data_IF_434220731579
#
_entry.id   IF_434220731579
#
_cell.length_a   1.000
_cell.length_b   1.000
_cell.length_c   1.000
_cell.angle_alpha   90.00
_cell.angle_beta   90.00
_cell.angle_gamma   90.00
#
_symmetry.space_group_name_H-M   'P 1'
#
loop_
_entity.id
_entity.type
_entity.pdbx_description
1 polymer ?
#
# COMPACT_ATOMS: atom_id res chain seq x y z
N UNK A 1 31.35 26.05 7.80
CA UNK A 1 30.77 24.81 7.43
C UNK A 1 30.02 24.93 6.52
N UNK A 2 30.55 23.89 5.77
CA UNK A 2 29.80 24.00 4.29
C UNK A 2 28.09 23.72 4.49
N UNK A 3 27.69 24.64 3.86
CA UNK A 3 25.75 25.06 4.04
C UNK A 3 25.03 23.64 3.47
N UNK A 4 24.45 22.90 4.09
CA UNK A 4 24.31 21.52 3.82
C UNK A 4 22.51 22.01 3.50
N UNK A 5 22.06 21.32 2.47
CA UNK A 5 20.60 21.34 2.20
C UNK A 5 20.16 20.84 3.65
N UNK A 6 19.57 21.53 4.32
CA UNK A 6 18.17 20.93 5.54
C UNK A 6 16.77 20.48 5.20
N UNK A 7 16.17 19.96 5.80
CA UNK A 7 15.07 19.13 5.74
C UNK A 7 14.11 20.31 5.44
N UNK A 8 14.25 21.41 6.39
CA UNK A 8 13.86 22.31 6.66
C UNK A 8 13.08 23.10 5.30
N UNK A 9 14.04 23.52 4.59
CA UNK A 9 14.56 24.14 3.03
C UNK A 9 13.45 23.16 2.27
N UNK A 10 13.51 21.87 2.16
CA UNK A 10 12.92 21.19 1.33
C UNK A 10 11.22 21.15 1.50
N UNK A 11 11.16 21.03 3.38
CA UNK A 11 9.78 21.37 3.68
C UNK A 11 9.28 22.97 3.19
N UNK A 12 10.19 23.67 3.56
CA UNK A 12 9.41 24.89 2.75
C UNK A 12 8.75 25.17 1.78
N UNK A 13 9.47 24.62 0.81
CA UNK A 13 9.75 24.61 -0.73
C UNK A 13 7.89 23.54 -0.78
N UNK A 14 7.90 22.50 -0.59
CA UNK A 14 6.57 21.69 -0.47
C UNK A 14 5.25 22.45 0.21
N UNK A 15 5.44 22.86 1.75
CA UNK A 15 4.42 24.08 1.34
C UNK A 15 4.11 25.36 0.42
N UNK A 16 5.19 25.93 0.33
CA UNK A 16 4.77 27.03 -0.64
C UNK A 16 4.07 26.29 -1.66
N UNK A 17 4.21 25.04 -2.35
CA UNK A 17 3.61 24.64 -3.27
C UNK A 17 2.06 24.38 -3.06
N UNK A 18 1.88 23.41 -1.57
CA UNK A 18 0.67 23.23 -0.95
C UNK A 18 -0.33 24.30 -0.70
N UNK A 19 -0.04 25.52 0.03
CA UNK A 19 -0.28 26.90 0.44
C UNK A 19 -1.86 27.23 -0.30
N UNK A 20 -2.97 27.32 0.21
CA UNK A 20 -4.06 27.98 -0.88
C UNK A 20 -3.60 29.40 -0.42
N UNK A 21 -4.20 29.60 -2.07
CA UNK A 21 -3.67 31.32 -1.76
C UNK A 21 -5.06 31.99 -1.46
N UNK A 22 -6.11 32.26 -0.81
CA UNK A 22 -7.32 32.87 -0.17
C UNK A 22 -7.49 34.09 -0.53
N UNK A 23 -7.44 34.49 -1.63
CA UNK A 23 -8.16 35.82 -1.83
C UNK A 23 -8.99 35.65 -3.15
N UNK A 24 -9.05 34.78 -3.90
CA UNK A 24 -9.95 34.60 -5.07
C UNK A 24 -11.66 34.18 -4.84
N UNK A 25 -11.89 33.88 -3.45
CA UNK A 25 -13.26 33.19 -3.51
C UNK A 25 -14.21 34.39 -3.53
N UNK A 26 -13.94 35.43 -3.46
CA UNK A 26 -15.19 36.72 -2.98
C UNK A 26 -15.48 36.82 -4.56
N UNK A 27 -14.70 37.32 -5.33
CA UNK A 27 -15.68 38.24 -6.91
C UNK A 27 -15.60 37.43 -7.84
N UNK A 28 -16.27 36.89 -8.16
CA UNK A 28 -17.00 36.39 -9.85
C UNK A 28 -18.24 35.85 -10.04
N UNK A 29 -19.26 36.74 -9.81
CA UNK A 29 -20.80 36.68 -10.35
C UNK A 29 -20.81 36.68 -11.54
N UNK A 30 -21.80 35.10 -11.99
CA UNK A 30 -22.25 34.82 -13.18
C UNK A 30 -20.91 33.92 -14.09
N UNK A 31 -20.93 33.01 -13.61
CA UNK A 31 -20.25 31.78 -14.10
C UNK A 31 -21.11 30.47 -14.26
N UNK A 32 -21.09 29.01 -14.65
CA UNK A 32 -21.58 28.09 -13.91
C UNK A 32 -20.65 27.39 -13.03
N UNK A 33 -21.65 27.16 -12.04
CA UNK A 33 -20.66 27.55 -10.67
C UNK A 33 -19.66 25.68 -10.70
N UNK A 34 -19.40 24.74 -11.95
CA UNK A 34 -18.01 24.00 -11.85
C UNK A 34 -17.75 24.27 -12.49
N UNK A 35 -17.67 25.55 -13.46
CA UNK A 35 -16.65 25.86 -14.63
C UNK A 35 -15.36 26.73 -13.37
N UNK A 36 -16.43 27.94 -13.09
CA UNK A 36 -15.81 28.81 -12.16
C UNK A 36 -14.60 28.09 -11.49
N UNK A 37 -15.04 27.00 -10.47
CA UNK A 37 -13.84 26.64 -9.71
C UNK A 37 -12.90 25.91 -10.06
N UNK A 38 -13.26 25.17 -11.34
CA UNK A 38 -11.97 24.47 -12.35
C UNK A 38 -10.68 25.62 -12.39
N UNK A 39 -11.74 26.57 -13.14
CA UNK A 39 -10.63 27.73 -13.68
C UNK A 39 -9.76 28.10 -12.06
N UNK A 40 -10.59 28.66 -10.95
CA UNK A 40 -9.49 28.87 -9.95
C UNK A 40 -8.62 28.41 -9.29
N UNK A 41 -8.97 26.55 -9.53
CA UNK A 41 -8.03 26.01 -9.02
C UNK A 41 -6.75 25.69 -10.39
N UNK A 42 -6.77 25.59 -11.52
CA UNK A 42 -6.12 25.50 -12.00
C UNK A 42 -5.08 26.84 -12.04
N UNK A 43 -5.67 27.83 -12.01
CA UNK A 43 -4.83 29.23 -11.47
C UNK A 43 -3.88 29.68 -10.43
N UNK A 44 -4.58 28.63 -9.10
CA UNK A 44 -3.77 28.65 -8.02
C UNK A 44 -2.83 27.37 -7.98
N UNK A 45 -2.67 26.57 -8.70
CA UNK A 45 -1.63 25.45 -8.65
C UNK A 45 -0.85 25.88 -9.69
N UNK A 46 -0.76 27.01 -10.92
CA UNK A 46 -0.15 27.88 -11.80
C UNK A 46 0.58 28.47 -10.84
N UNK A 47 0.46 29.53 -9.89
CA UNK A 47 0.31 30.66 -9.01
C UNK A 47 1.43 29.91 -8.22
N UNK A 48 1.36 28.71 -7.60
CA UNK A 48 1.79 28.34 -6.69
C UNK A 48 3.17 27.94 -7.23
N UNK A 49 2.95 26.95 -8.35
CA UNK A 49 4.52 26.69 -9.29
C UNK A 49 5.27 27.68 -9.75
N UNK A 50 4.53 29.18 -10.09
CA UNK A 50 5.59 30.30 -10.61
C UNK A 50 6.36 30.71 -9.39
N UNK A 51 5.05 30.68 -8.32
CA UNK A 51 5.99 31.61 -6.59
C UNK A 51 7.32 30.31 -6.35
N UNK A 52 6.32 29.02 -6.35
CA UNK A 52 8.33 28.46 -6.28
C UNK A 52 9.81 28.05 -7.17
N UNK A 53 9.00 28.22 -8.26
CA UNK A 53 10.35 28.79 -9.58
C UNK A 53 10.70 30.05 -8.96
N UNK A 54 9.80 31.11 -8.65
CA UNK A 54 10.59 32.23 -8.71
C UNK A 54 11.63 32.49 -7.23
N UNK A 55 10.95 31.83 -6.13
CA UNK A 55 11.43 31.54 -4.60
C UNK A 55 13.11 30.67 -5.56
N UNK A 56 12.84 29.75 -6.31
CA UNK A 56 13.92 28.81 -6.00
C UNK A 56 15.46 29.61 -6.84
N UNK A 57 14.86 30.46 -8.06
CA UNK A 57 15.65 31.09 -8.87
C UNK A 57 16.52 32.49 -8.36
N UNK A 58 15.50 33.16 -7.22
CA UNK A 58 16.32 34.40 -6.87
C UNK A 58 17.07 34.08 -5.22
N UNK A 59 16.26 33.14 -4.86
CA UNK A 59 16.45 32.99 -2.80
C UNK A 59 17.72 32.36 -2.93
N UNK A 60 18.53 33.00 -2.02
CA UNK A 60 20.01 32.26 -1.76
C UNK A 60 20.31 31.05 -0.79
N UNK A 61 18.89 30.87 0.17
CA UNK A 61 18.80 29.86 1.08
C UNK A 61 17.85 28.84 -0.15
N UNK A 62 17.37 28.58 -1.16
CA UNK A 62 17.34 27.89 -2.23
C UNK A 62 18.48 27.45 -3.09
N UNK A 63 19.55 28.08 -3.40
CA UNK A 63 20.44 27.46 -4.33
C UNK A 63 20.67 25.84 -3.92
N UNK A 64 21.08 25.27 -2.85
CA UNK A 64 21.37 23.58 -2.68
C UNK A 64 20.37 22.99 -3.13
N UNK A 65 18.79 23.19 -2.60
CA UNK A 65 17.53 22.83 -3.40
C UNK A 65 17.87 22.97 -4.56
N UNK A 66 18.25 23.98 -5.04
CA UNK A 66 18.61 24.04 -6.52
C UNK A 66 19.09 23.36 -7.40
N UNK A 67 20.34 22.74 -6.74
CA UNK A 67 21.70 22.23 -7.08
C UNK A 67 20.86 20.76 -6.81
N UNK A 68 20.81 20.16 -5.40
CA UNK A 68 19.72 19.17 -5.63
C UNK A 68 18.96 18.38 -6.60
N UNK A 69 17.84 19.38 -7.40
CA UNK A 69 16.91 19.30 -7.81
C UNK A 69 17.95 18.91 -9.41
N UNK A 70 18.56 19.67 -9.91
CA UNK A 70 18.85 19.27 -10.92
C UNK A 70 19.91 17.96 -11.05
N UNK A 71 20.44 17.91 -10.34
CA UNK A 71 21.54 16.56 -10.23
C UNK A 71 20.47 15.61 -10.22
N UNK A 72 18.74 15.57 -9.41
CA UNK A 72 18.19 14.53 -9.72
C UNK A 72 17.41 14.23 -10.84
N UNK A 73 17.32 15.33 -11.66
CA UNK A 73 17.02 15.86 -13.15
C UNK A 73 17.72 14.98 -14.19
N UNK A 74 19.15 15.08 -13.62
CA UNK A 74 20.31 14.18 -14.47
C UNK A 74 20.36 12.81 -14.42
N UNK A 75 19.88 12.56 -13.39
CA UNK A 75 19.92 11.30 -12.90
C UNK A 75 19.14 10.18 -13.18
N UNK A 76 17.53 10.73 -13.15
CA UNK A 76 16.51 10.38 -13.62
C UNK A 76 15.60 10.18 -14.94
N UNK A 77 16.11 9.39 -15.93
CA UNK A 77 16.38 9.59 -17.64
C UNK A 77 14.62 9.83 -17.47
N UNK A 78 13.62 9.12 -16.73
CA UNK A 78 12.46 9.09 -17.02
C UNK A 78 11.67 10.47 -16.31
N UNK A 79 12.35 11.14 -16.13
CA UNK A 79 12.23 12.36 -15.85
C UNK A 79 12.20 13.57 -16.98
N UNK A 80 12.85 13.06 -17.93
CA UNK A 80 13.70 13.84 -19.10
C UNK A 80 12.58 14.65 -19.94
N UNK A 81 12.89 15.82 -20.44
CA UNK A 81 11.40 16.78 -21.41
C UNK A 81 10.40 16.50 -20.68
N UNK A 82 10.07 16.01 -19.39
CA UNK A 82 8.86 16.48 -18.57
C UNK A 82 8.38 17.84 -18.38
N UNK A 83 9.79 18.76 -18.11
CA UNK A 83 9.72 20.61 -17.31
C UNK A 83 9.24 21.37 -18.53
N UNK A 84 8.68 21.00 -19.68
CA UNK A 84 8.64 21.67 -21.12
C UNK A 84 7.70 23.02 -20.68
N UNK A 85 8.09 23.95 -21.14
CA UNK A 85 6.80 25.25 -21.01
C UNK A 85 5.66 24.45 -21.41
N UNK A 86 5.14 23.56 -22.41
CA UNK A 86 3.80 23.70 -23.02
C UNK A 86 3.72 22.55 -22.38
N UNK A 87 3.83 22.01 -20.90
CA UNK A 87 3.27 21.26 -19.44
C UNK A 87 2.10 21.75 -19.24
N UNK A 88 1.20 20.91 -19.08
CA UNK A 88 -0.39 21.55 -18.79
C UNK A 88 0.46 21.65 -16.91
N UNK A 89 -0.50 22.73 -16.82
CA UNK A 89 0.02 23.37 -15.57
C UNK A 89 -0.75 22.63 -13.67
N UNK A 90 -1.53 21.77 -13.97
CA UNK A 90 -2.11 20.33 -12.99
C UNK A 90 -1.09 19.60 -13.09
N UNK A 91 0.28 18.98 -14.35
CA UNK A 91 0.64 18.00 -14.48
C UNK A 91 1.89 18.90 -14.17
N UNK A 92 2.75 20.04 -14.31
CA UNK A 92 3.38 20.81 -13.84
C UNK A 92 3.44 21.11 -12.08
N UNK A 93 2.20 20.90 -12.01
CA UNK A 93 2.60 20.65 -10.36
C UNK A 93 3.01 19.35 -9.87
N UNK A 94 2.48 18.76 -10.08
CA UNK A 94 2.34 17.68 -10.04
C UNK A 94 4.15 16.68 -9.90
N UNK A 95 4.47 17.20 -10.86
CA UNK A 95 6.25 16.88 -11.26
C UNK A 95 7.12 17.63 -10.23
N UNK A 96 6.47 18.89 -9.94
CA UNK A 96 7.22 19.99 -9.07
C UNK A 96 7.33 19.17 -7.54
N UNK A 97 6.06 18.64 -7.20
CA UNK A 97 5.94 18.10 -6.06
C UNK A 97 6.55 16.74 -5.83
N UNK A 98 6.56 15.99 -7.15
CA UNK A 98 6.76 14.63 -7.09
C UNK A 98 8.90 14.92 -6.74
N UNK A 99 9.26 15.68 -7.51
CA UNK A 99 10.70 16.40 -7.42
C UNK A 99 11.39 16.56 -6.09
N UNK A 100 10.32 17.45 -5.19
CA UNK A 100 10.71 17.92 -4.06
C UNK A 100 10.63 16.99 -3.36
N UNK A 101 9.39 15.91 -3.36
CA UNK A 101 9.89 14.84 -2.29
C UNK A 101 10.94 13.95 -2.67
N UNK A 102 11.56 13.63 -3.76
CA UNK A 102 12.72 13.02 -4.31
C UNK A 102 13.82 13.46 -3.42
N UNK A 103 13.94 15.38 -3.52
CA UNK A 103 14.93 16.10 -3.16
C UNK A 103 14.65 15.63 -1.23
N UNK A 104 13.31 15.68 -0.89
CA UNK A 104 13.58 15.49 0.60
C UNK A 104 14.08 13.77 1.17
N UNK A 105 13.93 12.93 0.33
CA UNK A 105 14.61 11.56 -0.08
C UNK A 105 15.98 11.64 0.24
N UNK A 106 16.28 12.34 -0.61
CA UNK A 106 18.03 11.98 -0.52
C UNK A 106 18.66 12.97 0.15
N UNK A 107 17.99 14.01 0.54
CA UNK A 107 18.63 14.77 1.46
C UNK A 107 18.50 14.32 3.00
N UNK A 108 17.22 13.12 3.32
CA UNK A 108 17.37 12.39 4.51
C UNK A 108 18.51 11.40 4.68
N UNK A 109 18.57 10.89 3.06
CA UNK A 109 19.59 9.68 3.17
C UNK A 109 21.14 10.03 3.32
N UNK A 110 20.99 11.74 2.89
CA UNK A 110 22.99 11.92 3.18
C UNK A 110 22.83 12.71 4.52
N UNK A 111 21.51 13.32 5.40
CA UNK A 111 22.13 13.34 6.60
C UNK A 111 22.06 12.23 7.67
N UNK A 112 21.57 10.95 7.03
CA UNK A 112 21.58 9.81 8.03
C UNK A 112 23.12 8.97 7.42
N UNK A 113 23.34 9.62 6.23
CA UNK A 113 25.19 8.90 5.82
C UNK A 113 25.61 9.58 7.04
N UNK A 114 25.41 11.49 7.08
CA UNK A 114 26.67 12.18 7.83
C UNK A 114 26.31 11.98 9.30
N UNK A 115 25.07 11.26 10.00
CA UNK A 115 24.76 10.98 11.65
C UNK A 115 25.56 10.16 12.37
N UNK A 116 26.46 10.73 13.08
CA UNK A 116 27.41 9.79 14.51
C UNK A 116 26.25 10.09 15.15
N UNK A 117 25.97 8.79 16.09
CA UNK A 117 25.04 8.74 17.23
C UNK A 117 26.25 9.05 18.43
N UNK A 118 25.93 10.09 19.38
CA UNK A 118 26.59 10.24 20.55
C UNK A 118 26.55 9.08 21.05
N UNK A 119 27.84 8.67 21.95
CA UNK A 119 27.91 7.15 22.62
C UNK A 119 26.76 7.49 24.05
N UNK A 120 25.65 6.56 24.26
CA UNK A 120 25.22 6.64 25.33
C UNK A 120 25.91 7.12 26.59
N UNK A 121 26.00 8.16 27.43
CA UNK A 121 26.59 8.24 29.03
C UNK A 121 26.07 7.64 29.98
N UNK A 122 26.77 6.77 30.44
CA UNK A 122 25.88 5.40 31.39
C UNK A 122 25.48 6.59 32.94
N UNK A 123 26.12 7.68 32.78
CA UNK A 123 26.04 8.39 34.23
C UNK A 123 24.38 9.26 33.92
N UNK A 124 23.95 9.39 32.67
CA UNK A 124 22.15 10.00 32.54
C UNK A 124 21.04 8.82 31.52
N UNK A 125 21.34 8.13 32.25
CA UNK A 125 20.03 6.71 31.89
C UNK A 125 18.52 7.26 31.13
N UNK A 126 18.63 8.85 31.97
CA UNK A 126 16.72 9.18 31.61
C UNK A 126 17.03 9.76 30.04
N UNK A 127 18.31 10.58 29.87
CA UNK A 127 18.33 11.05 28.63
C UNK A 127 17.79 9.93 27.40
N UNK A 128 17.06 10.70 26.83
CA UNK A 128 16.49 9.90 25.79
C UNK A 128 17.26 9.96 24.25
N UNK A 129 17.68 9.01 23.61
CA UNK A 129 18.84 9.02 22.46
C UNK A 129 18.50 9.79 21.63
N UNK A 130 19.12 10.51 20.77
CA UNK A 130 19.23 11.92 20.25
C UNK A 130 18.23 10.87 18.98
N UNK A 131 17.36 11.67 18.25
CA UNK A 131 16.50 11.68 17.27
C UNK A 131 17.12 11.18 16.28
N UNK A 132 16.86 9.80 15.19
CA UNK A 132 17.76 9.69 13.94
C UNK A 132 17.16 11.24 12.99
N UNK A 133 18.01 11.74 12.08
CA UNK A 133 18.20 13.22 11.21
C UNK A 133 17.24 13.07 10.71
N UNK A 134 16.87 11.93 10.21
CA UNK A 134 15.46 11.63 9.13
C UNK A 134 14.00 11.58 9.87
N UNK A 135 14.15 12.20 11.23
CA UNK A 135 12.43 12.01 12.00
C UNK A 135 12.41 13.10 11.69
N UNK A 136 10.67 13.53 10.94
CA UNK A 136 10.19 14.67 11.04
C UNK A 136 9.14 14.68 11.97
N UNK A 137 9.14 16.21 12.11
CA UNK A 137 8.25 16.75 12.99
C UNK A 137 6.49 16.44 12.85
N UNK A 138 5.58 15.91 13.55
CA UNK A 138 4.56 16.60 13.20
C UNK A 138 3.87 17.31 12.52
N UNK A 139 4.53 18.50 12.62
CA UNK A 139 4.10 19.54 11.24
C UNK A 139 4.54 19.35 10.13
N UNK A 140 6.30 18.65 10.01
CA UNK A 140 6.73 18.34 8.88
C UNK A 140 5.31 17.13 8.05
N UNK A 141 5.08 16.09 8.91
CA UNK A 141 4.25 15.21 8.53
C UNK A 141 3.11 15.11 7.56
N UNK A 142 2.61 16.37 8.16
CA UNK A 142 0.97 17.02 8.01
C UNK A 142 1.21 17.55 6.27
N UNK A 143 2.89 18.26 6.32
CA UNK A 143 2.70 18.48 5.00
C UNK A 143 2.64 17.72 3.90
N UNK A 144 3.85 16.90 4.23
CA UNK A 144 4.09 16.04 3.42
C UNK A 144 2.68 14.95 3.26
N UNK A 145 2.54 14.36 4.01
CA UNK A 145 0.63 14.07 4.40
C UNK A 145 0.17 14.87 3.23
N UNK A 146 0.06 15.67 2.79
CA UNK A 146 -1.07 17.08 2.16
C UNK A 146 -0.14 17.02 0.61
N UNK A 147 1.02 17.04 0.27
CA UNK A 147 1.71 16.59 -0.88
C UNK A 147 1.23 15.72 -1.68
N UNK A 148 1.40 15.05 -0.80
CA UNK A 148 0.93 13.15 -1.24
C UNK A 148 -0.32 12.93 -1.50
N UNK A 149 -0.88 13.27 -0.86
CA UNK A 149 -2.83 13.47 -1.32
C UNK A 149 -2.92 14.26 -2.78
N UNK A 150 -2.17 15.36 -2.98
CA UNK A 150 -1.88 16.12 -4.40
C UNK A 150 -1.59 15.36 -4.89
N UNK A 151 -0.32 14.38 -4.93
CA UNK A 151 0.69 13.84 -5.99
C UNK A 151 -0.27 12.78 -6.36
N UNK A 152 -1.44 11.66 -5.51
CA UNK A 152 -1.80 10.62 -6.21
C UNK A 152 -3.11 11.39 -6.24
N UNK A 153 -3.73 12.71 -6.11
CA UNK A 153 -4.82 13.13 -6.18
C UNK A 153 -5.10 13.40 -7.98
N UNK A 154 -4.15 14.07 -8.06
CA UNK A 154 -3.40 14.60 -9.35
C UNK A 154 -2.56 13.84 -10.56
N UNK A 155 -1.45 12.59 -9.70
CA UNK A 155 -0.91 12.10 -10.32
C UNK A 155 -0.94 10.45 -10.72
N UNK A 156 -1.61 9.77 -10.07
CA UNK A 156 -2.21 8.25 -10.40
C UNK A 156 -3.71 8.67 -10.23
N UNK A 157 -4.88 8.93 -9.54
CA UNK A 157 -6.23 8.72 -9.52
C UNK A 157 -6.47 9.35 -10.95
N UNK A 158 -6.22 10.09 -11.51
CA UNK A 158 -7.20 9.98 -12.76
C UNK A 158 -6.66 9.73 -14.18
N UNK A 159 -5.40 9.19 -13.78
CA UNK A 159 -5.05 8.24 -15.44
C UNK A 159 -4.86 6.41 -14.91
N UNK A 160 -5.89 6.65 -13.41
CA UNK A 160 -6.54 4.66 -13.33
C UNK A 160 -7.64 4.88 -14.49
N UNK A 161 -7.50 3.31 -15.10
CA UNK A 161 -8.59 2.75 -15.92
C UNK A 161 -9.97 3.00 -14.88
N UNK A 162 -10.93 2.88 -15.60
CA UNK A 162 -12.68 2.67 -15.05
C UNK A 162 -12.55 1.55 -14.05
N UNK A 163 -12.88 1.36 -13.04
CA UNK A 163 -12.94 0.51 -12.27
C UNK A 163 -11.50 -0.39 -11.91
N UNK A 164 -10.34 -0.10 -11.40
CA UNK A 164 -8.71 -0.10 -11.41
C UNK A 164 -8.58 1.24 -10.24
N UNK A 165 -8.69 0.38 -8.75
CA UNK A 165 -8.78 1.37 -7.83
C UNK A 165 -9.54 1.56 -7.28
N UNK A 166 -9.85 2.95 -6.22
CA UNK A 166 -10.93 3.40 -5.75
C UNK A 166 -10.84 4.78 -6.41
N UNK A 167 -12.31 5.71 -7.00
CA UNK A 167 -12.36 6.32 -7.72
C UNK A 167 -12.25 7.68 -6.50
N UNK A 168 -11.24 8.57 -7.34
CA UNK A 168 -11.05 9.81 -6.61
C UNK A 168 -12.69 10.41 -6.22
N UNK A 169 -13.52 10.68 -7.20
CA UNK A 169 -14.69 10.92 -6.13
C UNK A 169 -15.46 10.46 -5.65
N UNK A 170 -15.24 9.25 -4.55
CA UNK A 170 -15.47 8.86 -3.84
C UNK A 170 -14.51 9.17 -2.48
N UNK A 171 -13.61 9.43 -2.78
CA UNK A 171 -12.77 10.23 -1.45
C UNK A 171 -12.94 11.22 -1.23
N UNK A 172 -13.06 12.85 -2.29
CA UNK A 172 -13.03 13.92 -2.12
C UNK A 172 -14.44 14.10 -2.84
N UNK A 173 -15.04 15.15 -2.64
CA UNK A 173 -15.36 16.13 -3.52
C UNK A 173 -14.59 16.92 -4.14
N UNK A 174 -13.29 17.08 -3.99
CA UNK A 174 -12.14 17.57 -4.68
C UNK A 174 -11.85 16.70 -5.99
N UNK A 175 -12.26 15.17 -5.93
CA UNK A 175 -12.07 14.29 -6.69
C UNK A 175 -12.85 14.96 -8.84
N UNK A 176 -14.56 15.27 -8.16
CA UNK A 176 -15.06 15.64 -9.24
C UNK A 176 -14.48 16.60 -10.22
N UNK A 177 -13.91 17.62 -9.40
CA UNK A 177 -13.15 19.35 -10.21
C UNK A 177 -11.69 18.46 -10.83
N UNK A 178 -11.05 17.35 -10.41
CA UNK A 178 -9.71 17.52 -10.80
C UNK A 178 -9.99 16.00 -12.16
N UNK A 179 -10.95 15.44 -12.18
CA UNK A 179 -11.56 14.51 -13.61
C UNK A 179 -11.54 15.17 -14.80
N UNK A 180 -12.32 16.81 -14.37
CA UNK A 180 -12.88 17.23 -15.46
C UNK A 180 -11.42 18.51 -16.22
N UNK A 181 -10.31 18.88 -15.08
CA UNK A 181 -9.26 19.22 -15.85
C UNK A 181 -8.61 17.80 -16.59
N UNK A 182 -8.55 16.54 -16.39
CA UNK A 182 -7.86 16.01 -17.27
C UNK A 182 -8.37 15.31 -18.71
N UNK A 183 -9.57 15.92 -19.02
CA UNK A 183 -10.42 15.27 -19.96
C UNK A 183 -10.02 15.02 -21.56
N UNK A 184 -8.71 16.17 -21.28
CA UNK A 184 -7.95 16.33 -23.23
C UNK A 184 -6.74 15.37 -23.25
N UNK A 185 -6.57 14.42 -22.85
CA UNK A 185 -4.92 13.48 -22.74
C UNK A 185 -5.26 12.35 -23.67
N UNK A 186 -4.19 12.25 -24.17
CA UNK A 186 -4.32 10.74 -25.01
C UNK A 186 -3.85 9.86 -24.32
N UNK A 187 -4.14 8.52 -24.44
CA UNK A 187 -4.10 6.86 -23.78
C UNK A 187 -2.68 7.04 -23.63
N UNK A 188 -1.63 7.36 -24.07
CA UNK A 188 -0.04 7.11 -24.42
C UNK A 188 0.56 8.12 -23.44
N UNK A 189 0.02 9.60 -23.24
CA UNK A 189 0.26 10.59 -22.36
C UNK A 189 -0.20 9.98 -20.70
N UNK A 190 -1.11 9.78 -20.60
CA UNK A 190 -1.18 9.11 -19.67
C UNK A 190 -1.13 8.25 -18.73
N UNK A 191 -0.73 6.93 -19.54
CA UNK A 191 0.08 5.99 -19.04
C UNK A 191 1.61 6.26 -18.55
N UNK A 192 2.12 7.43 -19.55
CA UNK A 192 3.56 8.16 -19.24
C UNK A 192 3.05 8.87 -17.79
N UNK A 193 2.49 9.37 -17.79
CA UNK A 193 2.23 10.19 -16.69
C UNK A 193 1.79 9.67 -15.29
N UNK A 194 1.03 8.42 -15.07
CA UNK A 194 1.35 7.28 -14.67
C UNK A 194 2.34 6.47 -13.91
N UNK A 195 3.08 6.46 -15.02
CA UNK A 195 4.64 5.53 -15.27
C UNK A 195 5.52 6.40 -14.23
N UNK A 196 5.75 7.85 -14.73
CA UNK A 196 6.29 8.94 -13.62
C UNK A 196 5.65 8.80 -12.28
N UNK A 197 5.08 8.72 -12.05
CA UNK A 197 4.12 9.08 -10.87
C UNK A 197 4.34 7.64 -9.75
N UNK A 198 4.02 6.68 -10.65
CA UNK A 198 4.73 5.63 -9.65
C UNK A 198 6.42 5.32 -9.53
N UNK A 199 6.95 5.82 -10.18
CA UNK A 199 7.96 5.29 -10.37
C UNK A 199 8.73 6.35 -9.44
N UNK A 200 8.52 7.72 -9.40
CA UNK A 200 8.47 8.40 -7.98
C UNK A 200 8.57 7.82 -6.94
N UNK A 201 7.11 7.62 -6.77
CA UNK A 201 6.47 7.21 -5.41
C UNK A 201 7.29 5.59 -4.75
N UNK A 202 7.79 5.16 -5.87
CA UNK A 202 8.68 3.69 -5.03
C UNK A 202 9.91 4.23 -5.12
N UNK A 203 10.84 5.19 -5.48
CA UNK A 203 11.64 5.59 -5.30
C UNK A 203 11.64 6.76 -3.96
N UNK A 204 10.46 7.68 -3.50
CA UNK A 204 10.18 7.25 -2.22
C UNK A 204 10.09 6.85 -1.30
N UNK A 205 9.31 5.52 -1.16
CA UNK A 205 8.82 4.24 -0.60
C UNK A 205 9.94 4.24 -0.52
N UNK A 206 11.21 3.90 -0.67
CA UNK A 206 12.93 2.95 -0.34
C UNK A 206 12.97 3.70 1.23
N UNK A 207 12.54 5.31 1.54
CA UNK A 207 13.10 5.44 2.70
C UNK A 207 12.00 5.38 3.37
N UNK A 208 12.47 4.90 4.93
CA UNK A 208 11.59 4.14 5.70
C UNK A 208 10.39 5.43 6.21
N UNK A 209 11.02 6.63 6.62
CA UNK A 209 9.88 7.44 7.17
C UNK A 209 9.13 7.99 6.45
N UNK A 210 9.11 8.03 5.12
CA UNK A 210 8.28 8.98 3.61
C UNK A 210 7.55 7.51 3.33
N UNK A 211 8.36 6.25 2.73
CA UNK A 211 7.28 5.02 2.77
C UNK A 211 6.55 4.98 3.74
N UNK A 212 6.49 4.89 5.31
CA UNK A 212 5.76 4.94 6.06
C UNK A 212 4.30 6.09 6.27
N UNK A 213 4.75 7.02 5.51
CA UNK A 213 3.43 7.77 5.72
C UNK A 213 2.47 7.51 3.82
N UNK A 214 3.61 7.25 3.26
CA UNK A 214 3.15 6.57 2.04
C UNK A 214 1.88 5.78 2.06
N UNK A 215 2.71 4.50 2.74
CA UNK A 215 1.76 2.88 2.57
C UNK A 215 0.76 3.15 3.32
N UNK A 216 0.65 3.57 4.44
CA UNK A 216 0.10 3.57 5.35
C UNK A 216 -1.67 4.09 4.60
N UNK A 217 -1.74 5.02 3.79
CA UNK A 217 -2.60 5.95 3.56
C UNK A 217 -2.70 5.36 1.97
N UNK A 218 -1.88 5.03 0.99
CA UNK A 218 -2.19 5.42 -0.56
C UNK A 218 -1.37 4.26 -1.41
N UNK A 219 -1.20 3.20 -0.52
CA UNK A 219 -0.60 1.77 -0.78
C UNK A 219 -1.76 1.09 -2.07
N UNK A 220 -3.17 0.73 -1.74
CA UNK A 220 -3.97 0.89 -2.65
C UNK A 220 -3.51 1.45 -3.80
N UNK A 221 -3.39 2.64 -4.19
CA UNK A 221 -3.50 3.20 -5.72
C UNK A 221 -2.27 3.24 -6.01
N UNK A 222 -1.00 2.75 -5.24
CA UNK A 222 0.25 2.50 -5.68
C UNK A 222 -0.29 1.06 -6.62
N UNK A 223 -0.51 0.41 -5.72
CA UNK A 223 -0.31 -1.49 -6.86
C UNK A 223 -1.62 -1.16 -7.60
N UNK A 224 -2.95 -0.35 -7.54
CA UNK A 224 -3.71 -0.34 -8.79
C UNK A 224 -3.13 0.68 -9.93
N UNK A 225 -2.25 1.68 -9.76
CA UNK A 225 -1.56 2.04 -11.03
C UNK A 225 -0.10 0.88 -11.01
N UNK A 226 0.51 0.36 -10.28
CA UNK A 226 1.11 -0.95 -11.21
C UNK A 226 0.71 -2.05 -11.38
N UNK A 227 -0.01 -2.26 -11.07
CA UNK A 227 -1.13 -3.37 -11.92
C UNK A 227 -1.30 -2.76 -12.83
N UNK A 228 -1.95 -1.62 -13.26
CA UNK A 228 -2.12 -1.25 -14.59
C UNK A 228 -0.94 -0.83 -15.61
N UNK A 229 -0.12 -0.57 -15.05
CA UNK A 229 1.15 -0.55 -15.93
C UNK A 229 1.51 -1.89 -15.90
N UNK A 230 1.78 -2.78 -15.40
CA UNK A 230 2.44 -3.75 -15.33
C UNK A 230 1.81 -5.39 -16.37
N UNK A 231 0.56 -5.01 -15.82
CA UNK A 231 -0.74 -6.28 -16.42
C UNK A 231 -1.82 -5.95 -17.06
N UNK A 232 -2.23 -4.52 -17.37
CA UNK A 232 -2.82 -4.00 -18.50
C UNK A 232 -3.08 -4.73 -19.75
N UNK A 233 -4.04 -5.44 -20.51
CA UNK A 233 -3.64 -5.87 -21.95
C UNK A 233 -3.70 -5.28 -22.51
N UNK A 234 -2.64 -4.50 -23.94
CA UNK A 234 -2.32 -3.82 -24.74
C UNK A 234 -3.55 -4.57 -25.63
N UNK A 235 -4.58 -3.03 -25.67
CA UNK A 235 -5.58 -3.14 -26.91
C UNK A 235 -4.55 -3.61 -28.16
N UNK A 236 -4.67 -4.47 -28.52
CA UNK A 236 -4.21 -5.48 -30.32
C UNK A 236 -5.06 -5.32 -31.21
N UNK A 237 -5.83 -4.81 -31.36
CA UNK A 237 -7.03 -4.80 -32.17
C UNK A 237 -7.80 -3.58 -32.21
N UNK A 238 -7.06 -2.46 -33.68
CA UNK A 238 -7.77 -1.84 -34.19
C UNK A 238 -6.69 -1.42 -35.08
N UNK A 239 -7.37 -1.25 -36.46
CA UNK A 239 -6.59 -1.21 -37.95
C UNK A 239 -5.70 -0.43 -38.60
N UNK A 240 -4.84 -0.64 -38.72
CA UNK A 240 -3.99 -0.30 -39.84
C UNK A 240 -3.23 1.56 -39.56
N UNK A 241 -2.03 1.50 -39.97
CA UNK A 241 -1.12 2.66 -40.54
C UNK A 241 -1.80 4.17 -40.03
N UNK A 242 -0.49 4.48 -39.79
CA UNK A 242 0.41 5.75 -40.22
C UNK A 242 1.46 5.95 -39.01
N UNK A 243 2.74 6.04 -39.53
CA UNK A 243 3.99 6.43 -38.64
C UNK A 243 3.47 7.29 -37.82
N UNK A 244 3.75 6.80 -36.29
CA UNK A 244 3.48 7.33 -35.10
C UNK A 244 3.51 6.26 -34.09
N UNK A 245 4.44 5.39 -33.61
CA UNK A 245 4.86 4.74 -32.65
C UNK A 245 5.28 5.96 -31.67
N UNK A 246 4.06 6.50 -31.20
CA UNK A 246 3.95 7.37 -29.96
C UNK A 246 4.10 6.53 -28.70
N UNK A 247 5.55 6.00 -28.55
CA UNK A 247 5.32 4.95 -27.51
C UNK A 247 4.64 4.67 -26.76
N UNK A 248 4.05 3.54 -26.30
CA UNK A 248 3.29 3.21 -25.46
C UNK A 248 4.80 2.57 -24.40
N UNK A 249 4.43 2.56 -23.03
CA UNK A 249 5.70 1.83 -22.29
C UNK A 249 6.16 0.61 -22.53
N UNK A 250 7.57 0.55 -22.68
CA UNK A 250 8.38 -0.35 -22.92
C UNK A 250 8.30 -1.52 -22.32
N UNK A 251 8.55 -2.66 -23.04
CA UNK A 251 8.56 -4.05 -22.23
C UNK A 251 10.00 -3.93 -21.67
N UNK A 252 10.57 -3.51 -21.20
CA UNK A 252 11.37 -3.32 -19.74
C UNK A 252 10.69 -2.25 -18.80
N UNK A 253 9.97 -1.35 -19.13
CA UNK A 253 9.58 0.06 -17.82
C UNK A 253 8.20 -1.12 -17.75
N UNK A 254 7.30 -1.94 -18.52
CA UNK A 254 6.39 -2.46 -17.86
C UNK A 254 7.03 -3.88 -16.93
N UNK A 255 8.46 -4.62 -17.45
CA UNK A 255 8.69 -5.56 -16.58
C UNK A 255 9.67 -4.86 -14.87
N UNK A 256 9.81 -3.41 -15.07
CA UNK A 256 10.35 -2.76 -13.82
C UNK A 256 8.94 -2.78 -13.56
N UNK A 257 7.97 -2.41 -13.64
CA UNK A 257 6.15 -1.73 -12.71
C UNK A 257 5.97 -3.32 -12.61
N UNK A 258 6.49 -4.75 -12.90
CA UNK A 258 5.89 -5.67 -12.12
C UNK A 258 6.91 -6.08 -10.81
N UNK A 259 8.47 -5.53 -11.43
CA UNK A 259 9.06 -5.84 -9.99
C UNK A 259 9.14 -4.82 -8.91
N UNK A 260 8.66 -3.70 -9.40
CA UNK A 260 7.99 -2.60 -8.53
C UNK A 260 6.94 -3.17 -7.34
N UNK A 261 6.36 -4.04 -7.95
CA UNK A 261 4.94 -4.59 -7.37
C UNK A 261 5.34 -5.86 -6.42
N UNK A 262 6.32 -6.60 -6.90
CA UNK A 262 6.41 -7.37 -5.75
C UNK A 262 7.32 -7.00 -4.59
N UNK A 263 8.48 -6.33 -5.00
CA UNK A 263 9.39 -5.24 -4.20
C UNK A 263 8.06 -4.81 -3.19
N UNK A 264 6.98 -4.12 -3.26
CA UNK A 264 5.85 -3.61 -2.46
C UNK A 264 5.34 -5.03 -1.53
N UNK A 265 5.11 -5.71 -1.97
CA UNK A 265 4.54 -6.82 -1.83
C UNK A 265 4.86 -7.30 -0.50
N UNK A 266 6.55 -7.64 -0.84
CA UNK A 266 7.04 -8.28 -0.33
C UNK A 266 7.28 -7.60 0.84
N UNK A 267 7.83 -6.00 0.88
CA UNK A 267 8.22 -5.30 1.90
C UNK A 267 6.85 -4.59 2.85
N UNK A 268 5.81 -4.98 2.87
CA UNK A 268 4.48 -4.35 3.40
C UNK A 268 3.91 -5.14 4.53
N UNK A 269 3.63 -5.15 5.29
CA UNK A 269 2.88 -6.10 6.23
C UNK A 269 1.70 -6.75 5.19
N UNK A 270 1.69 -7.92 5.42
CA UNK A 270 1.09 -8.84 4.36
C UNK A 270 -0.57 -8.77 4.47
N UNK A 271 -0.81 -8.20 6.13
CA UNK A 271 -2.73 -7.90 6.41
C UNK A 271 -3.25 -7.12 5.54
N UNK A 272 -1.98 -5.94 5.42
CA UNK A 272 -2.55 -4.70 4.82
C UNK A 272 -2.61 -5.28 3.12
N UNK A 273 -1.55 -5.49 2.42
CA UNK A 273 -1.59 -6.01 1.41
C UNK A 273 -2.82 -6.95 0.78
N UNK A 274 -3.26 -8.21 1.63
CA UNK A 274 -4.45 -8.66 1.41
C UNK A 274 -5.34 -8.27 1.69
N UNK A 275 -6.14 -6.81 2.25
CA UNK A 275 -7.01 -6.17 2.22
C UNK A 275 -7.07 -5.36 0.81
N UNK A 276 -5.45 -4.89 0.62
CA UNK A 276 -5.98 -3.80 -0.69
C UNK A 276 -6.04 -4.71 -1.92
N UNK A 277 -5.34 -6.00 -2.09
CA UNK A 277 -5.64 -7.15 -2.78
C UNK A 277 -7.57 -7.06 -2.80
N UNK A 278 -7.85 -7.00 -1.69
CA UNK A 278 -9.40 -7.88 -1.56
C UNK A 278 -10.12 -6.98 -2.39
N UNK A 279 -9.77 -5.39 -1.90
CA UNK A 279 -10.63 -4.28 -2.60
C UNK A 279 -10.31 -4.18 -4.22
N UNK A 280 -9.13 -4.18 -4.42
CA UNK A 280 -9.21 -4.25 -6.08
C UNK A 280 -9.72 -5.19 -6.46
N UNK A 281 -9.98 -6.62 -6.01
CA UNK A 281 -10.44 -7.46 -6.54
C UNK A 281 -12.23 -7.30 -6.84
N UNK A 282 -12.21 -5.94 -6.32
CA UNK A 282 -13.63 -5.51 -6.41
C UNK A 282 -14.52 -6.36 -5.04
N UNK A 283 -14.24 -6.59 -3.83
CA UNK A 283 -14.92 -7.13 -2.77
C UNK A 283 -16.67 -7.24 -3.02
N UNK A 284 -16.88 -8.08 -1.75
CA UNK A 284 -18.24 -7.89 -2.23
C UNK A 284 -19.50 -6.97 -1.97
N UNK A 285 -19.80 -6.71 -2.60
CA UNK A 285 -20.56 -5.14 -3.02
C UNK A 285 -21.70 -4.67 -1.88
N UNK A 286 -20.83 -4.70 -1.04
CA UNK A 286 -21.33 -3.40 0.27
C UNK A 286 -20.91 -1.98 0.04
N UNK A 287 -22.40 -1.25 -0.89
CA UNK A 287 -22.35 -0.35 -1.31
C UNK A 287 -21.75 0.82 0.11
N UNK A 288 -20.76 1.56 0.08
CA UNK A 288 -20.19 2.14 0.72
C UNK A 288 -21.40 3.56 1.31
N UNK A 289 -21.98 3.33 1.86
CA UNK A 289 -22.98 4.42 2.17
C UNK A 289 -22.56 5.37 2.69
N UNK A 290 -22.40 6.45 1.41
CA UNK A 290 -21.70 7.84 1.28
C UNK A 290 -22.80 8.54 2.36
N UNK A 291 -22.11 9.81 3.08
CA UNK A 291 -22.97 10.84 4.09
C UNK A 291 -23.68 11.77 3.48
N UNK A 292 -23.82 11.66 2.30
CA UNK A 292 -24.88 11.89 1.30
C UNK A 292 -26.02 10.84 0.42
N UNK A 293 -26.56 9.61 1.31
CA UNK A 293 -27.60 9.29 0.82
C UNK A 293 -27.83 9.05 -0.58
N UNK A 294 -26.63 8.50 -1.47
CA UNK A 294 -27.22 8.04 -2.84
C UNK A 294 -25.65 6.89 -3.07
N UNK A 295 -26.23 5.63 -3.58
CA UNK A 295 -25.53 4.58 -3.57
C UNK A 295 -25.35 4.52 -4.92
N UNK A 296 -23.73 5.18 -4.89
CA UNK A 296 -22.71 5.37 -6.67
C UNK A 296 -22.63 3.76 -6.75
N UNK A 297 -23.00 3.55 -7.68
CA UNK A 297 -22.43 1.68 -8.11
C UNK A 297 -20.91 1.76 -8.45
N UNK A 298 -20.40 1.17 -7.55
CA UNK A 298 -18.88 1.39 -8.31
C UNK A 298 -18.54 0.36 -9.45
N UNK A 299 -17.82 1.05 -10.40
CA UNK A 299 -17.85 0.32 -11.62
C UNK A 299 -17.38 -1.47 -11.41
N UNK A 300 -17.61 -2.36 -11.81
CA UNK A 300 -16.92 -3.74 -11.43
C UNK A 300 -15.68 -3.14 -11.94
N UNK A 301 -14.59 -4.48 -10.91
CA UNK A 301 -13.36 -4.85 -11.49
C UNK A 301 -13.21 -5.32 -12.51
N UNK A 302 -11.68 -4.67 -12.70
CA UNK A 302 -12.03 -5.27 -15.12
C UNK A 302 -11.19 -6.67 -14.98
N UNK A 303 -11.56 -7.81 -15.59
CA UNK A 303 -11.48 -9.27 -15.64
C UNK A 303 -10.27 -9.80 -15.26
N UNK A 304 -8.77 -8.74 -15.81
CA UNK A 304 -8.07 -9.00 -15.78
C UNK A 304 -7.30 -8.58 -14.38
N UNK A 305 -8.02 -7.92 -13.62
CA UNK A 305 -7.48 -6.89 -12.68
C UNK A 305 -8.21 -7.98 -11.45
N UNK A 306 -9.07 -8.76 -12.01
CA UNK A 306 -9.75 -9.62 -10.88
C UNK A 306 -9.04 -10.73 -10.78
N UNK A 307 -8.53 -11.29 -11.57
CA UNK A 307 -7.77 -12.59 -12.22
C UNK A 307 -6.18 -12.32 -11.77
N UNK A 308 -5.61 -10.89 -11.56
CA UNK A 308 -4.58 -10.74 -10.49
C UNK A 308 -4.43 -11.09 -9.26
N UNK A 309 -5.41 -9.82 -8.85
CA UNK A 309 -5.30 -10.25 -7.57
C UNK A 309 -5.71 -11.17 -7.09
N UNK A 310 -6.73 -12.12 -7.81
CA UNK A 310 -7.09 -13.74 -7.10
C UNK A 310 -5.56 -14.45 -7.21
N UNK A 311 -5.10 -13.93 -7.89
CA UNK A 311 -3.32 -14.86 -8.19
C UNK A 311 -2.62 -14.66 -6.82
N UNK A 312 -2.04 -13.69 -6.89
CA UNK A 312 -1.65 -12.72 -6.06
C UNK A 312 -2.15 -13.01 -4.50
N UNK A 313 -3.92 -12.87 -4.32
CA UNK A 313 -3.73 -13.47 -2.83
C UNK A 313 -3.92 -14.71 -2.52
N UNK A 314 -3.56 -15.45 -3.88
CA UNK A 314 -3.17 -16.99 -3.24
C UNK A 314 -2.16 -17.19 -3.02
N UNK A 315 -0.88 -16.81 -3.94
CA UNK A 315 0.65 -16.67 -3.77
C UNK A 315 0.80 -15.97 -1.99
N UNK A 316 -0.12 -15.28 -2.07
CA UNK A 316 0.43 -15.02 -0.06
C UNK A 316 -0.73 -15.41 0.65
N UNK A 317 -1.50 -16.38 0.38
CA UNK A 317 -2.36 -17.47 1.31
C UNK A 317 -0.98 -18.75 1.51
N UNK A 318 -0.60 -19.12 0.68
CA UNK A 318 0.11 -20.14 0.57
C UNK A 318 1.55 -19.76 1.68
N UNK A 319 2.54 -18.29 1.58
CA UNK A 319 3.45 -18.15 2.30
C UNK A 319 2.88 -18.36 3.57
N UNK A 320 4.30 -18.93 4.49
CA UNK A 320 4.13 -19.46 5.86
C UNK A 320 3.53 -18.10 6.39
N UNK A 321 2.52 -18.50 7.82
CA UNK A 321 1.71 -17.74 8.24
C UNK A 321 0.58 -17.06 7.05
N UNK A 322 0.68 -17.41 5.94
CA UNK A 322 -0.60 -16.92 4.74
C UNK A 322 -1.86 -16.69 5.58
N UNK A 323 -2.35 -17.71 5.93
CA UNK A 323 -3.55 -17.99 6.52
C UNK A 323 -4.08 -16.88 7.60
N UNK A 324 -2.63 -16.88 8.71
CA UNK A 324 -2.97 -15.89 9.23
C UNK A 324 -3.24 -14.42 8.86
N UNK A 325 -1.94 -14.12 7.92
CA UNK A 325 -2.40 -12.96 7.56
C UNK A 325 -3.72 -12.46 6.73
N UNK A 326 -4.47 -13.76 6.20
CA UNK A 326 -5.58 -13.38 5.89
C UNK A 326 -6.63 -13.33 6.10
N UNK A 327 -6.74 -13.81 8.07
CA UNK A 327 -7.71 -13.57 8.84
C UNK A 327 -7.66 -12.38 9.65
N UNK A 328 -6.12 -11.64 9.58
CA UNK A 328 -5.93 -10.52 10.40
C UNK A 328 -6.06 -9.66 9.36
N UNK A 329 -6.15 -9.64 7.75
CA UNK A 329 -6.31 -8.67 6.88
C UNK A 329 -8.03 -8.19 6.63
N UNK A 330 -8.60 -9.53 7.20
CA UNK A 330 -10.00 -9.59 6.72
C UNK A 330 -10.76 -8.61 8.08
N UNK A 331 -10.68 -9.53 9.26
CA UNK A 331 -10.86 -9.44 10.71
C UNK A 331 -10.45 -7.66 11.04
N UNK A 332 -8.97 -7.78 11.09
CA UNK A 332 -8.50 -6.04 12.07
C UNK A 332 -9.06 -5.11 10.96
N UNK A 333 -9.13 -5.22 9.49
CA UNK A 333 -9.91 -4.22 8.61
C UNK A 333 -10.85 -3.42 8.64
N UNK A 334 -11.49 -4.14 9.49
CA UNK A 334 -13.35 -3.19 10.10
C UNK A 334 -13.25 -2.16 10.96
N UNK A 335 -11.91 -1.34 11.34
CA UNK A 335 -12.44 -0.33 12.52
C UNK A 335 -10.70 -0.06 12.78
N UNK A 336 -9.64 0.45 12.11
CA UNK A 336 -9.00 1.28 12.94
C UNK A 336 -9.73 2.43 13.16
N UNK A 337 -10.28 3.27 13.84
CA UNK A 337 -11.31 4.27 14.15
C UNK A 337 -12.78 4.48 14.92
N UNK A 338 -12.82 3.31 15.38
CA UNK A 338 -14.18 3.54 16.27
C UNK A 338 -14.04 3.27 17.91
N UNK A 339 -13.52 3.84 18.06
CA UNK A 339 -13.53 3.69 19.83
C UNK A 339 -15.19 3.37 20.07
N UNK A 340 -15.61 2.92 20.43
CA UNK A 340 -16.99 2.51 21.30
C UNK A 340 -17.89 2.03 20.58
N UNK A 341 -18.07 0.87 19.77
CA UNK A 341 -19.12 0.31 18.89
C UNK A 341 -19.49 -0.72 20.11
N UNK A 342 -20.60 -1.45 20.82
CA UNK A 342 -21.77 -1.97 21.61
C UNK A 342 -21.19 -3.57 21.16
N UNK A 343 -20.69 -4.38 21.81
CA UNK A 343 -20.47 -5.92 21.64
C UNK A 343 -21.23 -7.48 20.90
N UNK A 344 -22.86 -6.52 20.52
CA UNK A 344 -22.96 -7.16 19.83
C UNK A 344 -23.01 -7.52 18.27
N UNK A 345 -23.38 -6.11 18.27
CA UNK A 345 -23.07 -6.21 16.37
C UNK A 345 -21.57 -6.48 15.71
N UNK A 346 -20.49 -5.75 16.62
CA UNK A 346 -19.54 -6.30 16.51
C UNK A 346 -18.92 -7.62 16.59
N UNK A 347 -19.73 -8.36 16.96
CA UNK A 347 -19.97 -9.80 17.24
C UNK A 347 -20.49 -10.77 16.36
N UNK A 348 -22.15 -10.06 15.86
CA UNK A 348 -22.02 -10.67 14.45
C UNK A 348 -21.55 -10.72 13.21
N UNK A 349 -20.94 -8.95 13.30
CA UNK A 349 -20.10 -9.14 11.86
C UNK A 349 -18.86 -10.05 12.20
N UNK A 350 -18.81 -10.20 12.70
CA UNK A 350 -17.25 -10.88 13.08
C UNK A 350 -17.34 -12.35 12.43
N UNK A 351 -18.58 -13.61 12.76
CA UNK A 351 -19.33 -14.50 12.48
C UNK A 351 -19.05 -14.51 11.08
N UNK A 352 -19.63 -14.02 10.15
CA UNK A 352 -19.85 -13.92 9.20
C UNK A 352 -18.76 -13.89 7.92
N UNK A 353 -17.70 -13.31 8.71
CA UNK A 353 -16.48 -12.81 8.35
C UNK A 353 -15.61 -13.85 8.56
N UNK A 354 -15.47 -14.92 10.06
CA UNK A 354 -15.19 -16.01 9.91
C UNK A 354 -15.71 -16.87 8.80
N UNK A 355 -16.68 -17.39 8.38
CA UNK A 355 -17.22 -18.02 7.45
C UNK A 355 -17.10 -17.50 6.36
N UNK A 356 -17.39 -16.63 5.72
CA UNK A 356 -16.31 -16.25 4.27
C UNK A 356 -14.98 -16.37 4.37
N UNK A 357 -14.19 -16.15 5.37
CA UNK A 357 -12.71 -17.14 5.74
C UNK A 357 -12.59 -18.35 5.32
N UNK A 358 -13.55 -19.18 5.85
CA UNK A 358 -13.77 -20.72 5.88
C UNK A 358 -14.07 -21.22 4.68
N UNK A 359 -15.11 -20.44 3.99
CA UNK A 359 -15.26 -20.44 2.51
C UNK A 359 -13.68 -20.38 1.55
N UNK A 360 -13.30 -19.06 1.67
CA UNK A 360 -12.03 -18.96 0.76
C UNK A 360 -10.99 -19.93 0.83
N UNK A 361 -10.58 -20.22 2.05
CA UNK A 361 -9.69 -21.46 2.46
C UNK A 361 -9.91 -22.94 1.70
N UNK A 362 -11.37 -23.14 1.43
CA UNK A 362 -11.79 -24.28 1.15
C UNK A 362 -11.73 -24.05 -0.57
N UNK A 363 -11.98 -22.99 -0.84
CA UNK A 363 -12.01 -22.93 -2.48
C UNK A 363 -10.50 -22.78 -3.03
N UNK A 364 -10.20 -24.27 -3.47
CA UNK A 364 -8.80 -24.12 -4.33
C UNK A 364 -8.88 -23.69 -5.37
N UNK A 365 -7.82 -22.39 -5.26
CA UNK A 365 -7.00 -21.66 -6.70
C UNK A 365 -6.84 -21.77 -7.79
N UNK A 366 -8.10 -21.90 -8.71
CA UNK A 366 -8.21 -22.44 -9.99
C UNK A 366 -6.58 -22.24 -11.15
N UNK A 367 -5.47 -21.43 -10.47
CA UNK A 367 -4.68 -21.15 -11.40
C UNK A 367 -3.57 -21.81 -11.31
N UNK A 368 -2.91 -22.51 -10.42
CA UNK A 368 -1.86 -23.47 -10.55
C UNK A 368 -1.41 -23.71 -8.78
N UNK A 369 -1.75 -25.73 -8.91
CA UNK A 369 -1.40 -26.47 -8.56
C UNK A 369 -2.11 -27.28 -7.74
N UNK A 370 -1.99 -28.27 -7.49
CA UNK A 370 -2.70 -29.68 -7.33
C UNK A 370 -3.55 -29.71 -5.83
N UNK A 371 -4.74 -29.95 -5.63
CA UNK A 371 -5.63 -30.18 -4.73
C UNK A 371 -4.59 -30.32 -3.50
N UNK A 372 -3.85 -31.77 -3.84
CA UNK A 372 -3.00 -32.08 -2.56
C UNK A 372 -2.19 -30.68 -2.12
N UNK A 373 -1.45 -30.31 -2.99
CA UNK A 373 -0.13 -29.58 -2.70
C UNK A 373 -0.59 -28.33 -2.17
N UNK A 374 -1.96 -27.86 -2.37
CA UNK A 374 -2.58 -26.21 -1.68
C UNK A 374 -2.65 -27.11 0.11
N UNK A 375 -3.57 -27.94 0.18
CA UNK A 375 -3.91 -28.55 1.60
C UNK A 375 -2.62 -28.89 2.18
N UNK A 376 -1.65 -29.51 1.60
CA UNK A 376 -0.24 -29.67 2.57
C UNK A 376 -0.29 -28.23 2.65
N UNK A 377 0.00 -27.39 2.39
CA UNK A 377 0.73 -26.18 2.92
C UNK A 377 -0.49 -25.08 3.60
N UNK A 378 -1.79 -24.90 3.44
CA UNK A 378 -2.70 -25.03 4.21
C UNK A 378 -3.13 -25.22 5.45
N UNK A 379 -3.23 -26.30 5.36
CA UNK A 379 -4.13 -27.56 6.30
C UNK A 379 -2.77 -27.25 7.53
N UNK A 380 -1.42 -27.13 7.65
CA UNK A 380 -0.68 -26.97 8.91
C UNK A 380 -0.53 -25.59 9.50
N UNK A 381 -1.60 -24.37 8.95
CA UNK A 381 -1.55 -23.19 8.84
C UNK A 381 -2.89 -23.37 9.94
N UNK A 382 -3.67 -23.68 9.49
CA UNK A 382 -4.83 -23.71 9.97
C UNK A 382 -5.14 -24.32 11.55
N UNK A 383 -3.74 -25.46 11.54
CA UNK A 383 -3.92 -25.90 12.71
C UNK A 383 -2.96 -25.09 14.10
N UNK A 384 -1.85 -24.36 13.44
CA UNK A 384 -1.85 -22.83 14.15
C UNK A 384 -2.37 -21.89 14.44
N UNK A 385 -3.22 -21.60 13.98
CA UNK A 385 -4.55 -20.89 14.59
C UNK A 385 -5.12 -21.13 15.76
N UNK A 386 -5.31 -22.41 16.12
CA UNK A 386 -5.88 -23.11 17.32
C UNK A 386 -4.80 -22.91 18.35
N UNK A 387 -3.41 -22.58 18.07
CA UNK A 387 -2.76 -22.82 19.25
C UNK A 387 -2.41 -21.37 19.66
N UNK A 388 -3.22 -20.34 18.84
CA UNK A 388 -2.70 -18.41 19.20
C UNK A 388 -3.72 -18.50 20.62
N UNK A 389 -2.99 -17.85 21.77
CA UNK A 389 -3.39 -17.73 22.81
C UNK A 389 -3.58 -16.14 23.05
N UNK A 390 -3.80 -15.75 22.43
CA UNK A 390 -3.31 -13.68 22.28
C UNK A 390 -5.22 -13.34 22.61
N UNK A 391 -5.49 -13.09 23.97
CA UNK A 391 -6.98 -13.22 24.71
C UNK A 391 -7.89 -12.18 23.36
N UNK A 392 -7.21 -11.87 23.19
CA UNK A 392 -8.23 -10.07 21.98
C UNK A 392 -8.28 -11.74 20.63
N UNK A 393 -7.33 -11.90 20.08
CA UNK A 393 -8.10 -12.70 18.50
C UNK A 393 -8.14 -13.93 18.86
N UNK A 394 -7.69 -14.68 19.80
CA UNK A 394 -7.77 -16.00 19.84
C UNK A 394 -8.97 -16.60 19.66
N UNK A 395 -10.28 -16.16 19.89
CA UNK A 395 -11.50 -16.65 19.80
C UNK A 395 -12.40 -16.25 18.13
N UNK A 396 -11.26 -15.63 17.64
CA UNK A 396 -11.99 -15.49 16.23
C UNK A 396 -10.65 -16.48 15.32
N UNK A 397 -9.69 -16.03 15.70
CA UNK A 397 -8.80 -17.66 14.83
C UNK A 397 -9.08 -19.16 15.03
N UNK A 398 -9.50 -19.24 16.53
CA UNK A 398 -10.26 -20.42 16.70
C UNK A 398 -11.19 -20.93 15.93
N UNK A 399 -12.45 -20.06 15.84
CA UNK A 399 -13.68 -20.35 15.30
C UNK A 399 -13.30 -19.92 13.77
N UNK A 400 -12.55 -19.36 12.76
CA UNK A 400 -11.88 -19.42 11.45
C UNK A 400 -11.52 -21.40 11.36
N UNK A 401 -10.49 -21.60 12.36
CA UNK A 401 -9.65 -23.04 12.12
C UNK A 401 -10.98 -23.56 12.46
N UNK A 402 -12.04 -23.71 13.15
CA UNK A 402 -12.67 -25.12 13.21
C UNK A 402 -13.42 -24.74 12.16
N UNK A 403 -14.22 -23.53 11.88
CA UNK A 403 -15.18 -23.44 10.64
C UNK A 403 -14.22 -24.21 8.96
N UNK A 404 -13.22 -23.68 8.54
CA UNK A 404 -12.32 -24.34 8.19
C UNK A 404 -11.99 -25.58 8.30
N UNK A 405 -11.48 -26.31 8.83
CA UNK A 405 -11.35 -27.58 9.46
C UNK A 405 -12.85 -28.40 9.05
N UNK A 406 -14.26 -27.66 9.30
CA UNK A 406 -15.43 -28.48 9.14
C UNK A 406 -15.65 -28.65 7.69
N UNK A 407 -15.21 -27.26 7.23
CA UNK A 407 -15.54 -27.12 5.79
C UNK A 407 -14.39 -27.99 5.18
N UNK A 408 -13.56 -28.14 5.23
CA UNK A 408 -12.17 -28.68 4.43
C UNK A 408 -12.61 -30.68 4.69
N UNK A 409 -13.18 -30.36 5.88
CA UNK A 409 -13.58 -32.16 6.33
C UNK A 409 -14.72 -32.69 5.58
N UNK A 410 -15.49 -31.51 4.72
CA UNK A 410 -17.10 -31.72 3.79
C UNK A 410 -16.29 -31.81 2.43
N UNK A 411 -16.03 -31.24 1.90
CA UNK A 411 -15.28 -30.81 0.60
C UNK A 411 -14.61 -31.96 0.05
N UNK A 412 -13.08 -32.86 0.83
CA UNK A 412 -12.45 -33.12 0.87
C UNK A 412 -11.93 -33.80 2.00
N UNK A 413 -12.81 -35.21 1.93
CA UNK A 413 -12.49 -35.87 3.14
C UNK A 413 -10.89 -36.75 3.32
N UNK A 414 -10.87 -37.39 2.70
CA UNK A 414 -9.36 -37.49 2.26
C UNK A 414 -7.98 -36.72 2.44
N UNK A 415 -8.48 -35.80 2.33
CA UNK A 415 -6.91 -34.86 2.21
C UNK A 415 -6.81 -34.35 3.50
N UNK A 416 -8.24 -33.75 4.38
CA UNK A 416 -8.72 -33.51 5.77
C UNK A 416 -8.04 -34.64 6.64
N UNK A 417 -8.04 -36.15 6.08
CA UNK A 417 -7.68 -37.00 7.52
C UNK A 417 -6.53 -36.77 7.16
N UNK A 418 -5.73 -36.69 6.09
CA UNK A 418 -4.21 -36.99 6.19
C UNK A 418 -3.89 -35.56 6.78
N UNK A 419 -3.96 -34.34 6.62
CA UNK A 419 -3.84 -33.52 6.59
C UNK A 419 -4.17 -32.40 7.68
N UNK A 420 -5.20 -32.84 8.48
CA UNK A 420 -5.94 -32.06 9.67
C UNK A 420 -5.83 -33.22 10.84
N UNK A 421 -6.57 -34.38 10.42
CA UNK A 421 -6.94 -35.37 11.80
C UNK A 421 -5.93 -35.79 12.55
N UNK A 422 -5.05 -36.41 11.33
CA UNK A 422 -4.19 -37.31 11.78
C UNK A 422 -3.34 -36.80 12.90
N UNK A 423 -2.75 -35.14 11.87
CA UNK A 423 -2.07 -34.75 12.87
C UNK A 423 -2.80 -33.92 14.50
N UNK A 424 -3.44 -33.71 14.03
CA UNK A 424 -4.58 -33.21 15.70
C UNK A 424 -4.75 -34.73 16.76
N UNK A 425 -4.78 -35.86 16.24
CA UNK A 425 -4.65 -37.22 16.77
C UNK A 425 -3.30 -37.75 17.24
N UNK A 426 -2.51 -37.40 16.59
CA UNK A 426 -1.15 -37.70 15.97
C UNK A 426 -0.20 -37.84 18.11
N UNK A 427 -0.70 -36.73 18.71
CA UNK A 427 -0.17 -37.09 20.35
C UNK A 427 -1.02 -37.79 21.36
N UNK A 428 -2.26 -38.07 20.82
CA UNK A 428 -3.34 -39.51 21.69
C UNK A 428 -2.58 -40.97 20.63
N UNK A 429 -2.35 -40.68 19.49
CA UNK A 429 -1.69 -42.20 19.12
C UNK A 429 -0.36 -42.66 19.65
N UNK A 430 0.27 -41.30 20.10
CA UNK A 430 1.79 -41.57 20.67
C UNK A 430 1.22 -42.47 21.97
N UNK A 431 0.45 -42.05 22.56
CA UNK A 431 0.49 -42.17 23.78
C UNK A 431 -0.14 -43.59 24.02
N UNK A 432 -0.93 -43.74 23.18
CA UNK A 432 -1.53 -45.60 23.46
C UNK A 432 -1.11 -46.12 22.38
N UNK A 433 0.06 -46.08 21.52
CA UNK A 433 1.29 -46.92 21.15
C UNK A 433 2.42 -47.00 21.72
N UNK A 434 2.85 -46.14 22.74
CA UNK A 434 3.17 -45.96 23.79
C UNK A 434 3.78 -47.22 24.56
N UNK A 435 4.59 -48.05 24.51
CA UNK A 435 4.58 -49.38 25.40
C UNK A 435 4.27 -49.15 26.32
N UNK A 436 4.00 -50.01 27.20
CA UNK A 436 2.98 -49.93 28.69
C UNK A 436 3.95 -50.52 29.62
N UNK A 437 5.40 -50.28 29.05
CA UNK A 437 6.52 -50.85 30.02
C UNK A 437 7.10 -49.23 30.60
N UNK A 438 7.07 -48.66 31.26
CA UNK A 438 8.24 -48.06 32.07
C UNK A 438 7.35 -47.29 32.85
N UNK A 439 6.19 -47.55 33.26
CA UNK A 439 5.29 -46.65 34.63
C UNK A 439 5.77 -47.98 35.68
N UNK A 440 6.68 -48.08 36.48
CA UNK A 440 6.69 -48.71 37.55
C UNK A 440 7.58 -48.65 38.27
N UNK A 441 8.00 -48.22 39.08
CA UNK A 441 8.88 -48.53 40.50
C UNK A 441 10.55 -48.87 40.45
N UNK A 442 11.31 -48.02 40.09
CA UNK A 442 12.31 -47.96 42.17
C UNK A 442 13.22 -47.34 41.58
N UNK A 443 13.48 -46.06 42.06
CA UNK A 443 14.87 -45.30 42.28
C UNK A 443 15.41 -45.37 43.59
N UNK A 444 15.57 -46.49 43.95
CA UNK A 444 16.71 -46.49 45.21
C UNK A 444 17.81 -46.04 44.78
N UNK A 445 17.97 -45.20 44.86
CA UNK A 445 19.76 -44.71 44.59
C UNK A 445 20.31 -44.83 46.26
N UNK A 446 20.62 -45.96 46.81
CA UNK A 446 21.37 -46.17 48.23
C UNK A 446 23.02 -45.24 47.34
N UNK A 447 23.39 -45.39 48.02
CA UNK A 447 25.25 -44.23 47.99
C UNK A 447 26.14 -45.01 47.56
N UNK A 448 27.15 -44.13 46.71
CA UNK A 448 28.69 -44.53 46.94
C UNK A 448 29.51 -45.17 45.18
N UNK A 449 30.35 -44.35 45.18
CA UNK A 449 31.57 -44.70 44.45
C UNK A 449 32.19 -45.18 43.12
N UNK A 450 32.75 -44.22 42.95
CA UNK A 450 33.92 -44.81 41.91
C UNK A 450 33.95 -43.83 40.69
N UNK A 451 35.18 -42.26 40.93
CA UNK A 451 36.45 -42.55 40.05
C UNK A 451 36.42 -43.68 38.76
N UNK A 452 36.91 -42.51 37.52
CA UNK A 452 37.82 -42.06 37.20
C UNK A 452 37.47 -40.76 36.21
#
# INVERSE_FOLDING_TARGET
>A
MAEGLTISTVIEALKVLTTPRGDSWRDSGQASPETDKQCTLLNTLKLNVSTLEDKILNGPEWKELNKMRMRLLAQTKWLEGCFSSHTEPHWRFTLEALLLLLCLKECMIELVASFQPSKPNPRTPEVAPALSPDTLSISQQKIVQAVLQFVISLGICPYLLPGVGLPIQQRSEFGALVRSLITCETPTIRTRRLFISCSALMEVSHQLSLGSLLLTHYLGDLMAGLCQLGFCPSRKNAEQNTIEKLKDLTESERNQCKEFLKSLLDQVYQPLVIRELLILQGGPRQGIKSCSGKATKRAPAPSWLRRLSGHLLSERLMKPHGVQAVVRGILEGAGAGAVGGHDAEAASSNWEKCDAIARILVSCPQQSLTVEEYYQKVCPQILDLLHIQDPFTARQFQRVATEAFLAIGQAEPQLAEKHLILPVLEPLLRWTLAPQGLCGRKQTHSNSAALY
#
